data_IF_229939745960
#
_entry.id   IF_229939745960
#
_cell.length_a   1.000
_cell.length_b   1.000
_cell.length_c   1.000
_cell.angle_alpha   90.00
_cell.angle_beta   90.00
_cell.angle_gamma   90.00
#
_symmetry.space_group_name_H-M   'P 1'
#
loop_
_entity.id
_entity.type
_entity.pdbx_description
1 polymer ?
#
# COMPACT_ATOMS: atom_id res chain seq x y z
N UNK A 1 -0.49 -14.09 -19.52
CA UNK A 1 0.81 -14.21 -19.50
C UNK A 1 1.50 -13.03 -18.21
N UNK A 2 0.94 -11.81 -17.64
CA UNK A 2 1.88 -11.17 -17.03
C UNK A 2 1.89 -11.37 -15.90
N UNK A 3 0.84 -12.38 -14.86
CA UNK A 3 0.99 -13.06 -13.39
C UNK A 3 2.28 -13.72 -13.84
N UNK A 4 2.23 -14.85 -14.64
CA UNK A 4 3.61 -15.90 -15.03
C UNK A 4 5.05 -15.18 -14.88
N UNK A 5 4.83 -14.11 -15.69
CA UNK A 5 6.16 -13.52 -16.08
C UNK A 5 6.71 -13.11 -14.68
N UNK A 6 5.79 -11.85 -14.21
CA UNK A 6 6.20 -11.53 -12.90
C UNK A 6 6.11 -11.98 -12.12
N UNK A 7 6.25 -13.43 -11.38
CA UNK A 7 6.41 -14.40 -10.79
C UNK A 7 8.02 -14.63 -11.08
N UNK A 8 8.18 -15.39 -12.11
CA UNK A 8 9.60 -15.31 -12.74
C UNK A 8 10.37 -14.81 -12.68
N UNK A 9 10.01 -13.19 -12.94
CA UNK A 9 11.11 -12.23 -12.77
C UNK A 9 11.33 -11.79 -10.94
N UNK A 10 10.15 -11.45 -10.42
CA UNK A 10 10.34 -11.82 -9.29
C UNK A 10 11.51 -12.76 -8.62
N UNK A 11 11.12 -13.65 -8.67
CA UNK A 11 11.88 -14.82 -8.04
C UNK A 11 13.52 -15.35 -8.30
N UNK A 12 13.91 -15.13 -9.63
CA UNK A 12 15.10 -14.38 -10.43
C UNK A 12 15.49 -13.07 -9.46
N UNK A 13 14.83 -12.44 -9.27
CA UNK A 13 15.38 -11.01 -8.48
C UNK A 13 15.89 -11.36 -6.61
N UNK A 14 14.73 -12.27 -6.36
CA UNK A 14 15.20 -12.38 -5.07
C UNK A 14 16.42 -14.00 -4.65
N UNK A 15 16.19 -14.56 -5.63
CA UNK A 15 17.78 -15.40 -5.81
C UNK A 15 18.88 -14.82 -5.96
N UNK A 16 19.20 -13.39 -6.86
CA UNK A 16 19.55 -12.62 -6.93
C UNK A 16 20.31 -11.87 -5.65
N UNK A 17 19.41 -11.66 -5.30
CA UNK A 17 19.50 -10.81 -3.80
C UNK A 17 19.81 -11.58 -2.59
N UNK A 18 19.38 -12.58 -3.04
CA UNK A 18 20.04 -13.64 -1.68
C UNK A 18 21.36 -14.15 -2.08
N UNK A 19 21.47 -14.13 -3.00
CA UNK A 19 23.25 -14.75 -3.62
C UNK A 19 24.44 -13.40 -3.16
N UNK A 20 23.71 -11.78 -3.73
CA UNK A 20 24.46 -10.75 -3.11
C UNK A 20 24.58 -10.64 -1.78
N UNK A 21 23.29 -11.37 -0.85
CA UNK A 21 23.33 -11.03 0.93
C UNK A 21 24.93 -12.03 1.62
N UNK A 22 25.39 -13.08 0.49
CA UNK A 22 26.15 -14.20 1.15
C UNK A 22 27.52 -13.38 0.38
N UNK A 23 27.53 -12.77 -0.40
CA UNK A 23 28.67 -12.02 -1.02
C UNK A 23 29.36 -10.82 0.00
N UNK A 24 31.11 -10.96 -0.35
CA UNK A 24 31.55 -9.61 0.51
C UNK A 24 30.81 -8.61 0.19
N UNK A 25 30.26 -8.21 -1.32
CA UNK A 25 29.69 -6.81 -1.64
C UNK A 25 28.24 -6.51 -0.72
N UNK A 26 27.64 -6.93 -0.07
CA UNK A 26 26.52 -6.96 0.51
C UNK A 26 26.64 -5.27 1.40
N UNK A 27 26.32 -4.27 1.30
CA UNK A 27 26.07 -3.25 1.62
C UNK A 27 24.61 -2.60 1.31
N UNK A 28 24.04 -2.16 2.48
CA UNK A 28 22.95 -1.93 2.84
C UNK A 28 22.38 -1.19 1.62
N UNK A 29 22.55 -0.01 1.24
CA UNK A 29 22.50 0.89 -0.01
C UNK A 29 22.30 0.09 -1.00
N UNK A 30 23.04 -1.20 -1.58
CA UNK A 30 22.98 -2.16 -2.50
C UNK A 30 22.07 -2.05 -2.54
N UNK A 31 21.29 -3.08 -1.45
CA UNK A 31 20.21 -3.71 -1.46
C UNK A 31 18.60 -3.23 -1.60
N UNK A 32 18.64 -2.26 -1.06
CA UNK A 32 18.43 -0.67 -0.96
C UNK A 32 17.56 -0.60 -2.65
N UNK A 33 18.90 -0.29 -3.44
CA UNK A 33 18.57 0.62 -4.36
C UNK A 33 18.20 -1.14 -5.03
N UNK A 34 18.51 -1.97 -5.06
CA UNK A 34 17.79 -3.35 -5.77
C UNK A 34 16.67 -3.56 -5.63
N UNK A 35 15.91 -3.00 -4.48
CA UNK A 35 14.42 -3.16 -3.65
C UNK A 35 13.81 -2.07 -4.80
N UNK A 36 14.45 -0.72 -5.14
CA UNK A 36 13.73 0.22 -5.40
C UNK A 36 14.04 0.04 -7.11
N UNK A 37 14.45 -0.67 -7.58
CA UNK A 37 14.75 -0.90 -8.82
C UNK A 37 13.95 -1.70 -9.99
N UNK A 38 13.68 -2.90 -8.96
CA UNK A 38 12.96 -4.18 -9.19
C UNK A 38 11.51 -3.96 -9.34
N UNK A 39 10.83 -2.96 -9.16
CA UNK A 39 9.55 -2.22 -9.60
C UNK A 39 9.53 -2.29 -11.41
N UNK A 40 10.48 -1.55 -11.61
CA UNK A 40 10.90 -0.87 -12.45
C UNK A 40 11.12 -1.83 -14.15
N UNK A 41 12.23 -2.63 -13.49
CA UNK A 41 13.01 -3.63 -14.42
C UNK A 41 12.06 -4.49 -14.16
N UNK A 42 10.94 -4.78 -13.57
CA UNK A 42 9.79 -6.18 -13.85
C UNK A 42 8.96 -5.51 -14.94
N UNK A 43 8.74 -4.00 -14.84
CA UNK A 43 7.35 -3.56 -15.23
C UNK A 43 8.20 -3.65 -17.09
N UNK A 44 9.23 -3.09 -16.88
CA UNK A 44 9.90 -3.23 -18.79
C UNK A 44 9.90 -4.48 -19.20
N UNK A 45 10.72 -5.21 -18.66
CA UNK A 45 10.76 -6.45 -18.98
C UNK A 45 9.58 -7.39 -19.54
N UNK A 46 8.22 -6.79 -18.57
CA UNK A 46 6.90 -7.59 -18.62
C UNK A 46 6.71 -6.78 -20.15
N UNK A 47 6.46 -5.18 -20.37
CA UNK A 47 6.26 -4.70 -21.66
C UNK A 47 7.12 -4.88 -22.83
N UNK A 48 8.10 -5.50 -23.22
CA UNK A 48 9.14 -6.38 -23.61
C UNK A 48 8.51 -7.45 -24.23
N UNK A 49 7.86 -8.59 -23.28
CA UNK A 49 7.78 -9.66 -23.63
C UNK A 49 5.83 -9.51 -24.04
N UNK A 50 5.65 -8.28 -24.23
CA UNK A 50 3.75 -7.86 -24.48
C UNK A 50 2.74 -8.52 -23.93
N UNK A 51 3.13 -8.50 -22.46
CA UNK A 51 2.27 -8.67 -21.37
C UNK A 51 2.09 -7.31 -20.49
N UNK A 52 1.25 -7.05 -19.89
CA UNK A 52 1.24 -6.03 -18.61
C UNK A 52 2.41 -5.70 -17.57
N UNK A 53 3.00 -5.08 -17.26
CA UNK A 53 3.70 -4.84 -16.91
C UNK A 53 3.14 -4.71 -15.77
N UNK A 54 2.10 -3.81 -15.03
CA UNK A 54 1.51 -3.48 -14.18
C UNK A 54 0.90 -4.81 -13.57
N UNK A 55 0.53 -5.76 -14.09
CA UNK A 55 0.11 -7.08 -13.51
C UNK A 55 1.36 -7.69 -12.96
N UNK A 56 2.32 -7.91 -13.83
CA UNK A 56 3.47 -8.58 -13.65
C UNK A 56 4.57 -7.88 -12.34
N UNK A 57 4.08 -6.47 -11.93
CA UNK A 57 4.62 -5.40 -10.61
C UNK A 57 3.98 -6.14 -9.79
N UNK A 58 2.71 -5.80 -9.86
CA UNK A 58 1.43 -6.03 -8.43
C UNK A 58 1.87 -7.95 -8.07
N UNK A 59 1.99 -9.11 -9.17
CA UNK A 59 2.38 -10.22 -8.85
C UNK A 59 3.97 -10.44 -8.20
N UNK A 60 4.96 -9.50 -8.58
CA UNK A 60 6.04 -9.37 -8.36
C UNK A 60 6.27 -8.57 -6.70
N UNK A 61 5.38 -7.80 -6.43
CA UNK A 61 5.39 -7.51 -5.25
C UNK A 61 4.53 -7.97 -3.78
N UNK A 62 3.92 -8.88 -4.47
CA UNK A 62 3.69 -10.63 -3.54
C UNK A 62 4.72 -11.30 -3.27
N UNK A 63 5.28 -11.50 -4.07
CA UNK A 63 6.37 -12.43 -4.18
C UNK A 63 7.49 -12.31 -2.87
N UNK A 64 8.14 -10.64 -3.39
CA UNK A 64 8.63 -9.76 -2.06
C UNK A 64 7.77 -9.70 -0.76
N UNK A 65 6.99 -9.24 -0.60
CA UNK A 65 6.20 -9.29 0.83
C UNK A 65 6.35 -10.84 1.02
N UNK A 66 6.33 -11.59 0.83
CA UNK A 66 6.34 -12.83 1.34
C UNK A 66 8.16 -13.07 1.54
N UNK A 67 8.90 -12.75 0.58
CA UNK A 67 10.23 -12.91 1.32
C UNK A 67 10.89 -11.68 2.50
N UNK A 68 10.25 -10.50 2.34
CA UNK A 68 10.41 -9.80 3.18
C UNK A 68 9.94 -10.33 4.29
N UNK A 69 8.84 -10.77 4.80
CA UNK A 69 8.03 -11.25 5.87
C UNK A 69 8.98 -12.31 6.94
N UNK A 70 9.33 -13.22 5.86
CA UNK A 70 10.55 -14.53 6.06
C UNK A 70 12.32 -13.70 6.48
N UNK A 71 12.36 -12.29 6.06
CA UNK A 71 13.55 -11.76 5.85
C UNK A 71 13.74 -11.14 7.08
N UNK A 72 12.72 -10.43 7.92
CA UNK A 72 12.49 -9.72 9.21
C UNK A 72 13.28 -9.74 10.58
N UNK A 73 13.47 -11.24 10.43
CA UNK A 73 14.13 -11.52 11.99
C UNK A 73 15.74 -11.59 11.33
N UNK A 74 16.32 -11.47 10.50
CA UNK A 74 17.71 -11.60 10.50
C UNK A 74 18.48 -10.30 10.29
N UNK A 75 17.47 -9.40 9.28
CA UNK A 75 18.07 -8.04 8.85
C UNK A 75 17.34 -7.06 9.12
N UNK A 76 17.06 -6.91 10.24
CA UNK A 76 15.35 -6.26 11.00
C UNK A 76 15.79 -4.61 10.34
N UNK A 77 17.04 -3.85 10.31
CA UNK A 77 17.90 -2.45 9.98
C UNK A 77 17.13 -2.18 8.73
N UNK A 78 17.65 -3.14 7.77
CA UNK A 78 17.43 -3.26 6.24
C UNK A 78 16.27 -3.43 5.87
N UNK A 79 15.59 -4.10 6.18
CA UNK A 79 14.05 -4.28 5.93
C UNK A 79 13.32 -2.87 6.53
N UNK A 80 13.33 -2.31 7.71
CA UNK A 80 13.11 -1.19 8.24
C UNK A 80 13.29 0.04 7.14
N UNK A 81 14.52 0.69 6.72
CA UNK A 81 15.57 1.22 5.88
C UNK A 81 14.86 1.12 4.39
N UNK A 82 14.46 0.02 4.06
CA UNK A 82 13.77 -0.37 2.68
C UNK A 82 12.28 -0.11 2.17
N UNK A 83 11.37 -0.42 3.59
CA UNK A 83 9.98 0.12 3.49
C UNK A 83 9.93 1.43 3.94
N UNK A 84 10.71 1.87 4.25
CA UNK A 84 10.28 3.25 4.95
C UNK A 84 10.68 4.04 4.03
N UNK A 85 11.38 4.35 2.92
CA UNK A 85 12.47 4.75 1.96
C UNK A 85 10.85 4.77 0.69
N UNK A 86 10.51 3.66 0.46
CA UNK A 86 9.57 3.19 -0.32
C UNK A 86 8.06 3.75 0.09
N UNK A 87 7.63 3.62 1.52
CA UNK A 87 6.79 4.74 1.69
C UNK A 87 6.93 6.47 1.12
N UNK A 88 7.99 6.62 1.81
CA UNK A 88 8.07 7.81 1.07
C UNK A 88 8.01 8.48 -0.13
N UNK A 89 8.59 7.49 -0.94
CA UNK A 89 8.52 7.46 -2.67
C UNK A 89 7.52 6.92 -3.36
N UNK A 90 6.67 6.34 -2.41
CA UNK A 90 5.34 6.23 -2.74
C UNK A 90 4.69 7.05 -2.50
N UNK A 91 4.84 7.83 -1.30
CA UNK A 91 3.59 9.09 -1.16
C UNK A 91 3.81 10.18 -1.69
N UNK A 92 4.95 10.41 -2.39
CA UNK A 92 5.66 11.45 -2.96
C UNK A 92 5.26 11.03 -4.86
N UNK A 93 5.07 10.20 -5.42
CA UNK A 93 4.49 9.55 -6.51
C UNK A 93 3.17 9.33 -6.28
N UNK A 94 2.16 9.17 -5.40
CA UNK A 94 0.41 9.96 -4.90
C UNK A 94 0.86 11.11 -5.07
N UNK A 95 1.45 12.10 -4.37
CA UNK A 95 1.19 13.38 -4.71
C UNK A 95 1.04 13.67 -5.86
N UNK A 96 2.20 13.49 -6.79
CA UNK A 96 2.66 14.00 -8.03
C UNK A 96 1.29 13.69 -8.88
N UNK A 97 0.54 12.51 -8.93
CA UNK A 97 -0.29 11.91 -9.59
C UNK A 97 -1.32 12.52 -9.28
N UNK A 98 -1.79 13.11 -8.09
CA UNK A 98 -2.69 13.62 -7.41
C UNK A 98 -3.30 14.84 -8.40
N UNK A 99 -2.00 15.85 -8.38
CA UNK A 99 -1.37 17.38 -8.74
C UNK A 99 -1.63 16.87 -10.52
N UNK A 100 -1.13 15.73 -11.26
CA UNK A 100 -1.43 15.64 -12.71
C UNK A 100 -2.98 15.78 -12.85
N UNK A 101 -3.34 14.43 -12.36
CA UNK A 101 -4.94 14.50 -12.34
C UNK A 101 -5.59 15.68 -12.42
N UNK A 102 -5.02 16.59 -10.84
CA UNK A 102 -5.84 17.99 -11.03
C UNK A 102 -5.84 19.27 -12.50
N UNK A 103 -4.71 18.77 -12.67
CA UNK A 103 -4.33 19.46 -14.02
C UNK A 103 -4.93 19.47 -15.26
N UNK A 104 -4.57 17.95 -15.29
CA UNK A 104 -6.02 17.26 -16.32
C UNK A 104 -7.30 17.74 -16.62
N UNK A 105 -7.90 17.34 -14.94
CA UNK A 105 -9.50 17.92 -15.12
C UNK A 105 -9.61 19.32 -15.22
N UNK A 106 -8.87 20.33 -14.86
CA UNK A 106 -8.77 21.46 -15.27
C UNK A 106 -8.96 21.73 -16.54
N UNK A 107 -8.23 21.16 -17.62
CA UNK A 107 -8.11 21.38 -18.78
C UNK A 107 -8.79 21.04 -19.54
N UNK A 108 -9.57 19.21 -19.24
CA UNK A 108 -11.02 18.87 -19.49
C UNK A 108 -12.00 19.93 -19.24
N UNK A 109 -12.43 20.09 -18.41
CA UNK A 109 -13.44 21.17 -18.06
C UNK A 109 -13.25 22.77 -19.16
N UNK A 110 -12.17 22.81 -19.23
CA UNK A 110 -11.91 24.19 -20.25
C UNK A 110 -12.33 23.81 -21.79
N UNK A 111 -11.83 22.79 -22.04
CA UNK A 111 -11.65 22.78 -23.70
C UNK A 111 -13.02 22.22 -23.86
N UNK A 112 -13.92 20.93 -22.97
CA UNK A 112 -15.24 20.88 -23.08
C UNK A 112 -15.99 21.97 -22.41
N UNK A 113 -16.68 23.42 -23.40
CA UNK A 113 -17.32 23.90 -22.67
C UNK A 113 -18.36 23.22 -21.82
N UNK A 114 -18.95 23.57 -20.47
CA UNK A 114 -20.31 22.68 -19.79
C UNK A 114 -21.08 22.57 -21.05
N UNK A 115 -21.45 21.49 -21.59
CA UNK A 115 -22.54 21.16 -22.88
C UNK A 115 -23.26 20.28 -22.49
N UNK A 116 -24.78 19.69 -23.10
CA UNK A 116 -25.35 18.91 -22.56
C UNK A 116 -24.96 17.50 -22.40
N UNK A 117 -23.96 17.29 -22.63
CA UNK A 117 -23.00 15.90 -22.87
C UNK A 117 -22.79 15.84 -21.69
N UNK A 118 -22.40 16.77 -21.16
CA UNK A 118 -21.34 16.45 -19.67
C UNK A 118 -22.21 15.94 -18.29
N UNK A 119 -23.84 15.82 -18.65
CA UNK A 119 -24.13 14.72 -17.46
C UNK A 119 -24.48 13.65 -17.56
N UNK A 120 -24.00 13.10 -19.33
CA UNK A 120 -22.97 11.16 -19.35
C UNK A 120 -22.21 10.87 -18.68
N UNK A 121 -21.31 11.97 -18.50
CA UNK A 121 -20.07 11.12 -17.97
C UNK A 121 -19.94 11.42 -16.69
N UNK A 122 -20.60 12.64 -15.99
CA UNK A 122 -21.24 12.79 -14.20
C UNK A 122 -21.99 11.17 -14.09
N UNK A 123 -22.81 10.87 -14.65
CA UNK A 123 -23.91 10.01 -14.56
C UNK A 123 -23.30 8.45 -14.67
N UNK A 124 -22.14 8.39 -15.50
CA UNK A 124 -21.57 6.86 -15.62
C UNK A 124 -20.52 7.20 -14.93
N UNK A 125 -19.56 7.72 -14.61
CA UNK A 125 -18.94 8.04 -13.33
C UNK A 125 -19.50 7.72 -11.94
N UNK A 126 -20.87 8.01 -11.26
CA UNK A 126 -21.21 8.15 -10.43
C UNK A 126 -22.16 6.30 -10.28
N UNK A 127 -22.26 5.69 -11.21
CA UNK A 127 -23.28 4.46 -11.98
C UNK A 127 -21.78 3.25 -11.57
N UNK A 128 -20.69 3.73 -12.15
CA UNK A 128 -19.41 3.08 -12.02
C UNK A 128 -19.09 2.83 -10.19
N UNK A 129 -19.08 3.99 -10.00
CA UNK A 129 -18.84 4.25 -8.18
C UNK A 129 -19.90 3.37 -7.31
N UNK A 130 -20.55 3.70 -7.33
CA UNK A 130 -22.15 2.77 -7.09
C UNK A 130 -22.01 1.57 -7.08
N UNK A 131 -21.36 0.79 -8.41
CA UNK A 131 -21.53 -0.80 -8.72
C UNK A 131 -20.61 -1.04 -7.70
N UNK A 132 -19.18 -0.14 -8.12
CA UNK A 132 -18.15 -0.66 -7.03
C UNK A 132 -18.27 -0.79 -5.85
N UNK A 133 -18.90 -0.02 -5.02
CA UNK A 133 -19.37 0.33 -3.44
C UNK A 133 -20.49 -1.24 -3.32
N UNK A 134 -21.08 -1.33 -4.12
CA UNK A 134 -22.28 -2.18 -4.38
C UNK A 134 -21.42 -4.14 -3.69
N UNK A 135 -20.67 -4.16 -5.17
CA UNK A 135 -19.83 -5.21 -5.29
C UNK A 135 -18.97 -5.57 -3.98
N UNK A 136 -18.42 -4.17 -3.63
CA UNK A 136 -17.57 -4.81 -2.38
C UNK A 136 -18.06 -4.44 -0.85
N UNK A 137 -19.31 -4.38 -1.09
CA UNK A 137 -19.90 -4.71 0.06
C UNK A 137 -20.62 -6.13 0.41
N UNK A 138 -21.73 -6.64 -0.88
CA UNK A 138 -21.57 -8.15 -0.90
C UNK A 138 -20.58 -8.84 -0.80
N UNK A 139 -19.52 -8.82 -1.30
CA UNK A 139 -18.05 -9.38 -1.13
C UNK A 139 -17.85 -9.39 0.57
N UNK A 140 -17.70 -8.42 0.85
CA UNK A 140 -17.30 -8.54 2.00
C UNK A 140 -18.06 -9.03 3.41
N UNK A 141 -19.86 -9.03 2.52
CA UNK A 141 -20.45 -9.69 3.60
C UNK A 141 -20.63 -11.28 3.21
N UNK A 142 -20.52 -11.37 2.24
CA UNK A 142 -20.85 -13.16 2.08
C UNK A 142 -18.77 -13.94 1.98
N UNK A 143 -17.91 -13.02 1.66
CA UNK A 143 -16.91 -14.12 1.90
C UNK A 143 -15.85 -14.05 3.28
N UNK A 144 -15.90 -12.71 3.64
CA UNK A 144 -15.59 -12.43 4.77
C UNK A 144 -16.22 -12.40 6.18
N UNK A 145 -17.78 -12.48 6.03
CA UNK A 145 -18.66 -12.22 7.18
C UNK A 145 -19.03 -11.49 7.58
N UNK A 146 -18.23 -9.78 7.54
CA UNK A 146 -18.42 -9.54 7.90
C UNK A 146 -19.70 -8.51 8.59
N UNK A 147 -19.67 -7.87 9.72
CA UNK A 147 -20.54 -7.31 9.94
C UNK A 147 -21.08 -6.05 9.03
N UNK A 148 -23.04 -5.86 9.38
CA UNK A 148 -23.01 -4.51 8.55
C UNK A 148 -22.27 -3.03 8.34
N UNK A 149 -21.64 -2.81 9.81
CA UNK A 149 -20.63 -1.43 9.96
C UNK A 149 -19.52 -1.72 9.29
N UNK A 150 -18.39 -2.63 9.68
CA UNK A 150 -17.36 -3.28 8.71
C UNK A 150 -17.77 -3.63 7.84
N UNK A 151 -18.71 -4.04 6.66
CA UNK A 151 -18.94 -4.15 5.36
C UNK A 151 -19.13 -2.98 4.78
N UNK A 152 -19.78 -1.70 5.27
CA UNK A 152 -19.37 -0.51 4.62
C UNK A 152 -18.43 0.15 4.97
N UNK A 153 -17.53 0.14 5.96
CA UNK A 153 -16.13 0.92 6.12
C UNK A 153 -15.15 0.08 4.86
N UNK A 154 -15.46 -1.55 5.10
CA UNK A 154 -14.50 -2.02 3.74
C UNK A 154 -15.32 -1.82 2.15
N UNK A 155 -16.42 -1.64 2.20
CA UNK A 155 -16.56 -1.13 1.13
C UNK A 155 -16.60 0.15 0.63
N UNK A 156 -16.63 1.42 1.37
CA UNK A 156 -16.36 2.76 1.26
C UNK A 156 -14.91 3.11 1.34
N UNK A 157 -14.16 2.44 1.74
CA UNK A 157 -12.41 2.33 1.97
C UNK A 157 -11.62 2.13 0.63
N UNK A 158 -12.71 1.49 -0.07
CA UNK A 158 -12.24 1.47 -1.58
C UNK A 158 -11.66 2.76 -2.25
N UNK A 159 -11.05 3.11 -2.30
CA UNK A 159 -10.31 4.71 -2.89
C UNK A 159 -9.59 4.19 -4.09
N UNK A 160 -10.16 5.03 -5.29
CA UNK A 160 -9.58 4.99 -6.23
C UNK A 160 -8.58 5.78 -6.65
N UNK A 161 -7.74 5.69 -7.18
CA UNK A 161 -6.41 6.82 -7.38
C UNK A 161 -5.61 6.16 -8.12
N UNK A 162 -3.98 6.73 -8.64
CA UNK A 162 -3.11 6.62 -9.49
C UNK A 162 -3.32 5.25 -10.19
N UNK A 163 -3.49 4.39 -9.75
CA UNK A 163 -3.24 3.08 -10.76
C UNK A 163 -4.55 2.90 -11.63
N UNK A 164 -5.69 3.14 -11.13
CA UNK A 164 -7.05 3.18 -11.84
C UNK A 164 -7.00 4.46 -13.05
N UNK A 165 -6.94 6.10 -12.83
CA UNK A 165 -6.52 6.34 -13.86
C UNK A 165 -5.66 6.20 -14.72
N UNK A 166 -4.43 5.66 -14.31
CA UNK A 166 -3.50 5.21 -15.44
C UNK A 166 -3.47 4.26 -16.27
N UNK A 167 -4.15 3.10 -15.85
CA UNK A 167 -5.02 1.85 -16.31
C UNK A 167 -6.11 2.47 -17.38
N UNK A 168 -7.10 3.79 -16.93
CA UNK A 168 -7.85 4.31 -17.65
C UNK A 168 -7.15 5.34 -18.58
N UNK A 169 -6.01 5.62 -18.54
CA UNK A 169 -5.46 6.54 -19.65
C UNK A 169 -4.67 5.53 -20.61
N UNK A 170 -4.15 4.26 -19.72
CA UNK A 170 -3.69 3.54 -21.09
C UNK A 170 -5.01 3.04 -21.38
N UNK A 171 -6.13 2.52 -21.78
CA UNK A 171 -6.63 1.43 -22.09
C UNK A 171 -7.42 2.76 -23.10
N UNK A 172 -7.50 3.62 -22.77
CA UNK A 172 -8.20 4.83 -23.81
C UNK A 172 -7.80 5.49 -24.99
N UNK A 173 -6.30 5.20 -24.73
CA UNK A 173 -5.71 5.48 -25.87
C UNK A 173 -4.62 4.74 -26.71
N UNK A 174 -4.92 3.02 -25.94
CA UNK A 174 -4.88 1.92 -27.15
C UNK A 174 -6.29 1.74 -27.71
N UNK A 175 -7.38 1.58 -27.42
CA UNK A 175 -8.34 0.73 -27.50
C UNK A 175 -9.85 1.52 -27.73
N UNK A 176 -9.38 2.72 -27.69
CA UNK A 176 -10.76 4.05 -28.09
C UNK A 176 -10.20 4.82 -28.90
N UNK A 177 -11.81 5.26 -29.45
CA UNK A 177 -11.50 6.16 -30.71
C UNK A 177 -11.16 7.81 -29.77
N UNK A 178 -10.40 9.03 -30.54
CA UNK A 178 -10.51 10.26 -29.89
C UNK A 178 -11.77 10.54 -29.03
N UNK A 179 -13.31 10.23 -29.34
CA UNK A 179 -14.41 10.57 -29.11
C UNK A 179 -14.89 10.11 -27.76
N UNK A 180 -14.22 9.38 -27.73
CA UNK A 180 -15.13 8.08 -26.39
C UNK A 180 -13.54 8.46 -25.55
N UNK A 181 -12.39 8.78 -26.07
CA UNK A 181 -11.23 8.72 -25.05
C UNK A 181 -11.58 9.74 -23.77
N UNK A 182 -12.37 11.37 -24.24
CA UNK A 182 -12.60 12.06 -22.72
C UNK A 182 -13.59 11.54 -22.08
N UNK A 183 -14.39 10.90 -22.58
CA UNK A 183 -15.75 10.55 -21.85
C UNK A 183 -14.95 8.94 -21.07
N UNK A 184 -14.27 8.81 -21.00
CA UNK A 184 -13.10 7.00 -20.30
C UNK A 184 -13.36 8.35 -19.39
N UNK A 185 -12.06 9.04 -19.55
CA UNK A 185 -11.03 9.31 -18.43
C UNK A 185 -11.81 10.15 -18.10
N UNK A 186 -13.34 11.16 -18.07
CA UNK A 186 -13.75 11.90 -17.38
C UNK A 186 -14.71 10.75 -16.42
N UNK A 187 -15.17 9.74 -16.91
CA UNK A 187 -16.19 9.34 -15.83
C UNK A 187 -15.12 8.85 -14.99
N UNK A 188 -13.98 8.04 -15.14
CA UNK A 188 -12.93 7.75 -14.03
C UNK A 188 -12.61 8.64 -13.34
N UNK A 189 -12.43 10.17 -14.02
CA UNK A 189 -12.00 11.05 -12.52
C UNK A 189 -12.86 11.41 -11.85
N UNK A 190 -14.28 11.15 -12.50
CA UNK A 190 -15.92 11.35 -11.34
C UNK A 190 -15.72 10.19 -10.27
N UNK A 191 -15.12 9.41 -10.68
CA UNK A 191 -15.13 7.62 -10.02
C UNK A 191 -14.27 7.93 -8.96
N UNK A 192 -12.94 8.73 -9.44
CA UNK A 192 -11.82 8.77 -8.79
C UNK A 192 -12.08 10.04 -7.37
N UNK A 193 -12.80 10.90 -7.56
CA UNK A 193 -13.45 12.50 -6.98
C UNK A 193 -14.46 11.59 -5.69
N UNK A 194 -15.52 10.86 -6.33
CA UNK A 194 -16.72 10.22 -5.43
C UNK A 194 -15.72 9.51 -4.50
N UNK A 195 -15.23 8.62 -4.96
CA UNK A 195 -14.17 7.79 -4.14
C UNK A 195 -13.45 8.18 -3.12
N UNK A 196 -13.00 9.36 -3.07
CA UNK A 196 -12.29 10.42 -1.94
C UNK A 196 -13.54 10.94 -1.09
N UNK A 197 -14.49 11.76 -1.63
CA UNK A 197 -15.54 12.63 -0.85
C UNK A 197 -16.19 11.62 -0.25
N UNK A 198 -16.75 11.32 -0.88
CA UNK A 198 -18.23 10.37 -0.31
C UNK A 198 -17.64 9.14 1.26
N UNK A 199 -16.30 8.78 1.29
CA UNK A 199 -15.92 7.74 2.01
C UNK A 199 -15.61 8.90 3.59
N UNK A 200 -14.88 9.91 2.81
CA UNK A 200 -14.70 11.17 3.96
C UNK A 200 -15.44 12.24 4.69
N UNK A 201 -16.86 11.99 3.95
CA UNK A 201 -17.60 12.27 4.77
C UNK A 201 -18.74 11.32 5.23
N UNK A 202 -18.56 10.21 5.01
CA UNK A 202 -19.71 9.28 5.67
C UNK A 202 -19.03 8.76 7.34
N UNK A 203 -17.14 8.67 6.56
CA UNK A 203 -16.60 7.97 8.19
C UNK A 203 -16.10 9.04 9.35
N UNK A 204 -16.70 10.58 9.11
CA UNK A 204 -16.57 11.08 10.06
C UNK A 204 -18.19 10.88 10.91
N UNK A 205 -19.21 9.86 10.67
CA UNK A 205 -20.02 9.64 11.44
C UNK A 205 -20.23 7.62 11.62
N UNK A 206 -19.84 6.84 10.71
CA UNK A 206 -19.78 5.86 10.86
C UNK A 206 -18.56 5.60 11.95
N UNK A 207 -17.70 6.25 12.15
CA UNK A 207 -16.20 5.81 12.85
C UNK A 207 -16.15 6.46 13.98
N UNK A 208 -15.95 5.54 14.92
CA UNK A 208 -16.16 5.92 16.62
C UNK A 208 -15.20 6.95 16.94
N UNK A 209 -15.56 7.78 17.64
CA UNK A 209 -14.34 9.39 18.09
C UNK A 209 -13.32 8.25 18.39
N UNK A 210 -11.98 8.82 18.02
CA UNK A 210 -10.38 8.47 18.09
C UNK A 210 -10.90 8.45 20.01
N UNK A 211 -10.77 7.43 20.28
CA UNK A 211 -9.90 7.55 21.94
C UNK A 211 -8.92 8.79 22.51
N UNK A 212 -9.12 9.49 23.08
CA UNK A 212 -8.11 10.63 23.64
C UNK A 212 -6.99 9.48 23.57
N UNK A 213 -5.85 10.60 23.35
CA UNK A 213 -4.75 10.92 22.97
C UNK A 213 -4.11 9.86 24.48
N UNK A 214 -4.70 9.83 25.27
CA UNK A 214 -4.66 9.66 26.88
C UNK A 214 -4.72 8.30 27.12
N UNK A 215 -6.10 8.39 26.59
CA UNK A 215 -6.36 6.70 26.91
C UNK A 215 -5.87 5.35 26.09
N UNK A 216 -5.51 5.97 24.70
CA UNK A 216 -4.97 5.45 23.55
C UNK A 216 -3.29 5.42 24.18
N UNK A 217 -2.55 6.38 24.42
CA UNK A 217 -1.45 5.88 25.31
C UNK A 217 -1.02 4.98 26.39
N UNK A 218 -2.58 5.14 27.16
CA UNK A 218 -2.22 3.98 28.38
C UNK A 218 -2.91 2.75 27.40
N UNK A 219 -3.49 2.47 26.85
CA UNK A 219 -4.40 1.17 26.02
C UNK A 219 -2.45 0.57 25.06
N UNK A 220 -1.66 1.63 24.54
CA UNK A 220 -0.77 1.35 23.91
C UNK A 220 0.78 0.78 25.13
N UNK A 221 0.48 1.25 26.19
CA UNK A 221 1.54 1.08 27.06
C UNK A 221 0.86 -0.25 27.99
N UNK A 222 -0.07 -0.65 28.17
CA UNK A 222 -0.59 -2.10 28.75
C UNK A 222 -0.12 -3.16 27.83
N UNK A 223 -0.65 -2.63 26.07
CA UNK A 223 -0.53 -3.77 25.23
C UNK A 223 1.35 -4.06 25.16
N UNK A 224 1.92 -3.05 25.25
CA UNK A 224 3.11 -3.32 25.35
C UNK A 224 3.80 -3.61 26.48
N UNK A 225 3.07 -3.56 27.84
CA UNK A 225 3.57 -4.41 28.44
C UNK A 225 3.50 -5.88 28.66
N UNK A 226 2.09 -6.21 27.98
CA UNK A 226 1.89 -7.28 28.08
C UNK A 226 2.49 -8.22 26.97
N UNK A 227 2.93 -7.95 25.95
CA UNK A 227 3.84 -7.79 24.76
C UNK A 227 5.18 -8.37 25.30
N UNK A 228 5.76 -7.48 26.47
CA UNK A 228 7.18 -7.39 27.24
C UNK A 228 7.22 -9.09 27.88
N UNK A 229 6.08 -8.95 28.73
CA UNK A 229 6.07 -9.97 29.68
C UNK A 229 5.46 -11.57 28.77
N UNK A 230 5.19 -11.21 27.72
CA UNK A 230 5.09 -13.01 26.97
C UNK A 230 6.29 -13.15 26.38
N UNK A 231 7.30 -11.90 26.05
CA UNK A 231 8.47 -12.10 25.39
C UNK A 231 9.37 -12.80 26.34
N UNK A 232 9.32 -12.24 27.57
CA UNK A 232 10.23 -12.80 28.81
C UNK A 232 9.51 -14.05 29.08
N UNK A 233 8.61 -14.66 28.82
CA UNK A 233 8.08 -16.08 29.63
C UNK A 233 8.79 -16.76 28.18
N UNK A 234 8.58 -16.18 27.00
CA UNK A 234 9.22 -17.37 25.43
C UNK A 234 10.97 -17.06 25.85
N UNK A 235 11.79 -16.43 26.48
CA UNK A 235 13.14 -16.77 26.65
C UNK A 235 13.68 -17.39 27.39
N UNK A 236 12.82 -16.91 28.80
CA UNK A 236 12.93 -18.22 29.65
C UNK A 236 12.85 -19.69 29.39
N UNK A 237 12.09 -20.08 28.69
CA UNK A 237 11.73 -21.16 27.87
C UNK A 237 12.80 -22.03 27.42
N UNK A 238 13.21 -20.35 26.19
CA UNK A 238 14.68 -20.79 25.43
C UNK A 238 15.93 -21.66 26.14
N UNK A 239 16.90 -22.81 25.36
CA UNK A 239 18.13 -23.07 25.77
C UNK A 239 18.65 -22.23 25.05
N UNK A 240 19.31 -20.90 26.22
CA UNK A 240 20.36 -20.07 26.05
C UNK A 240 20.62 -20.23 26.72
N UNK A 241 22.74 -19.46 26.69
CA UNK A 241 22.89 -19.32 27.87
C UNK A 241 23.05 -18.55 28.76
N UNK A 242 23.26 -18.84 29.98
CA UNK A 242 22.40 -17.72 31.04
C UNK A 242 22.73 -16.13 31.22
N UNK A 243 23.99 -16.02 30.66
CA UNK A 243 24.40 -14.07 30.59
C UNK A 243 23.74 -13.61 29.34
N UNK A 244 23.91 -14.70 28.27
CA UNK A 244 22.83 -14.06 27.15
C UNK A 244 21.26 -13.98 27.45
N UNK A 245 20.69 -14.97 28.26
CA UNK A 245 19.31 -14.42 28.85
C UNK A 245 18.85 -13.60 29.10
N UNK A 246 19.85 -13.14 30.78
CA UNK A 246 20.12 -12.46 31.75
C UNK A 246 20.06 -11.20 30.48
N UNK A 247 21.27 -10.54 29.42
CA UNK A 247 21.31 -9.77 28.65
C UNK A 247 19.79 -9.16 27.68
N UNK A 248 19.46 -10.59 27.36
CA UNK A 248 18.31 -10.00 26.41
C UNK A 248 16.70 -9.64 27.43
N UNK A 249 16.54 -10.48 28.48
CA UNK A 249 15.34 -9.90 29.72
C UNK A 249 15.87 -8.47 30.05
N UNK A 250 17.20 -8.10 30.19
CA UNK A 250 16.98 -6.65 30.58
C UNK A 250 16.95 -6.22 29.45
N UNK A 251 17.40 -5.81 28.23
CA UNK A 251 17.01 -5.42 27.00
C UNK A 251 15.69 -5.25 26.69
N UNK A 252 14.63 -6.23 26.90
CA UNK A 252 13.07 -6.04 26.81
C UNK A 252 13.12 -5.16 28.02
N UNK A 253 12.87 -5.59 29.33
CA UNK A 253 12.75 -4.42 30.35
C UNK A 253 13.15 -3.34 30.36
N UNK A 254 13.79 -2.49 30.02
CA UNK A 254 14.45 -1.12 29.44
C UNK A 254 13.90 -0.59 28.41
N UNK A 255 13.44 -1.73 27.51
CA UNK A 255 12.04 -1.11 26.65
C UNK A 255 11.01 -0.27 27.22
N UNK A 256 10.68 -0.90 28.29
CA UNK A 256 9.44 -0.66 28.97
C UNK A 256 9.54 0.67 30.03
N UNK A 257 10.81 1.09 30.17
CA UNK A 257 10.58 2.33 30.83
C UNK A 257 11.13 3.15 29.95
N UNK A 258 10.39 4.42 29.90
CA UNK A 258 9.93 5.13 28.61
C UNK A 258 11.03 6.27 29.18
N UNK A 259 12.18 6.32 28.50
CA UNK A 259 13.17 7.21 28.31
C UNK A 259 12.57 8.22 27.26
N UNK A 260 12.02 9.16 27.44
CA UNK A 260 11.71 10.30 26.35
C UNK A 260 13.13 11.14 26.36
N UNK A 261 13.72 10.81 25.27
CA UNK A 261 14.96 11.52 24.76
C UNK A 261 15.29 13.37 25.82
N UNK A 262 14.35 12.85 25.73
CA UNK A 262 14.78 14.94 27.06
C UNK A 262 15.14 14.97 28.39
N UNK A 263 15.27 13.65 28.51
CA UNK A 263 16.05 13.56 30.30
C UNK A 263 17.86 13.19 29.74
N UNK A 264 18.17 13.48 28.92
CA UNK A 264 19.63 13.34 27.82
C UNK A 264 19.99 14.52 27.66
N UNK A 265 19.66 16.00 28.16
CA UNK A 265 19.82 17.41 27.59
C UNK A 265 20.44 17.71 29.41
#
# INVERSE_FOLDING_TARGET
GGIVIGFIIAWIIVLFRQALLRSSYNSVNAQVIIYLMTPFIIYYLAEEFHVSGIIAVVCAGLVHNAETQRSRLANAQMVYMGTNLVSIITELFNSIVFVILGMMLVNIIKDESITYNSWIWITLGAILYLSNVIVRYIYGRIKFKMDNRAGWIFSLGGVHGAVTLSLAFTVAKTSVNSQDFSLVVMSESVLIILSMIVPTIIFRFILEKDVSDEDGEKELDELREEMIQQAIATVQKMYLAKNVKQSVIFDLKSQNQNTRTRDFV
#
